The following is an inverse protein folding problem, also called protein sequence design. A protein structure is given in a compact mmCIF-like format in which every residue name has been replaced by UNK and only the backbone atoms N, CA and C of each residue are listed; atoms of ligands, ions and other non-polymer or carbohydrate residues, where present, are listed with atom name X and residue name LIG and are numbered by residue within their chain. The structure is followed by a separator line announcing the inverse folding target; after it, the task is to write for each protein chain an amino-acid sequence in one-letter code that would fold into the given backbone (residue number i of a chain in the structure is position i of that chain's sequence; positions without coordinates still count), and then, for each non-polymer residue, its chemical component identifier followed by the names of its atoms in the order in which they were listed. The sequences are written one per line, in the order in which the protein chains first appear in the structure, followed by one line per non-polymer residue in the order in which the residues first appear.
data_IF_074787355249
#
_entry.id   IF_074787355249
#
_cell.length_a   1.000
_cell.length_b   1.000
_cell.length_c   1.000
_cell.angle_alpha   90.00
_cell.angle_beta   90.00
_cell.angle_gamma   90.00
#
_symmetry.space_group_name_H-M   'P 1'
#
loop_
_entity.id
_entity.type
_entity.pdbx_description
1 polymer ?
#
# COMPACT_ATOMS: atom_id res chain seq x y z
N UNK A 1 -4.92 10.79 -3.26
CA UNK A 1 -5.25 10.25 -4.28
C UNK A 1 -5.67 9.21 -3.50
N UNK A 2 -5.18 8.39 -2.65
CA UNK A 2 -5.70 7.22 -1.42
C UNK A 2 -7.83 7.30 -1.64
N UNK A 3 -7.77 8.15 -0.92
CA UNK A 3 -9.04 8.83 -0.06
C UNK A 3 -10.31 8.51 -1.82
N UNK A 4 -9.72 8.78 -2.73
CA UNK A 4 -10.57 8.70 -3.99
C UNK A 4 -10.91 7.75 -4.32
N UNK A 5 -10.36 6.45 -4.26
CA UNK A 5 -10.45 5.48 -4.47
C UNK A 5 -11.35 4.45 -2.79
N UNK A 6 -11.99 5.31 -2.21
CA UNK A 6 -13.05 4.80 -1.24
C UNK A 6 -14.32 4.83 -2.09
N UNK A 7 -14.42 5.41 -2.84
CA UNK A 7 -15.39 5.02 -4.07
C UNK A 7 -15.15 3.55 -5.06
N UNK A 8 -16.25 2.28 -5.20
CA UNK A 8 -16.10 1.43 -5.61
C UNK A 8 -15.64 2.09 -7.34
N UNK A 9 -16.35 2.69 -7.38
CA UNK A 9 -16.65 2.79 -9.20
C UNK A 9 -14.88 4.01 -9.42
N UNK A 10 -14.78 4.37 -8.53
CA UNK A 10 -13.34 4.78 -9.02
C UNK A 10 -11.87 3.84 -9.12
N UNK A 11 -12.22 2.77 -8.03
CA UNK A 11 -11.52 1.69 -7.59
C UNK A 11 -11.24 0.57 -8.69
N UNK A 12 -12.87 0.40 -9.24
CA UNK A 12 -13.33 -0.50 -10.45
C UNK A 12 -12.33 0.32 -11.35
N UNK A 13 -12.46 1.77 -12.19
CA UNK A 13 -12.11 1.97 -13.28
C UNK A 13 -10.47 1.60 -13.33
N UNK A 14 -9.90 2.10 -12.02
CA UNK A 14 -8.11 2.03 -11.74
C UNK A 14 -7.73 0.38 -11.97
N UNK A 15 -8.64 -0.79 -11.17
CA UNK A 15 -8.47 -1.79 -11.61
C UNK A 15 -8.35 -2.77 -13.33
N UNK A 16 -9.59 -1.92 -13.72
CA UNK A 16 -9.88 -2.32 -14.77
C UNK A 16 -8.43 -1.66 -16.07
N UNK A 17 -8.29 -0.08 -15.80
CA UNK A 17 -6.98 -0.14 -16.34
C UNK A 17 -5.86 -0.21 -16.34
N UNK A 18 -5.56 -1.13 -14.88
CA UNK A 18 -4.20 -1.75 -14.89
C UNK A 18 -4.31 -3.67 -15.35
N UNK A 19 -5.38 -4.10 -15.20
CA UNK A 19 -5.81 -5.17 -16.08
C UNK A 19 -5.80 -5.37 -17.55
N UNK A 20 -6.47 -4.31 -17.80
CA UNK A 20 -6.73 -3.89 -19.25
C UNK A 20 -8.13 -5.11 -19.64
N UNK A 21 -8.94 -4.80 -18.17
CA UNK A 21 -10.07 -5.49 -18.59
C UNK A 21 -11.25 -4.70 -18.30
N UNK A 22 -12.76 -4.60 -18.49
CA UNK A 22 -14.02 -4.12 -18.64
C UNK A 22 -14.90 -5.25 -17.44
N UNK A 23 -15.02 -6.44 -17.58
CA UNK A 23 -15.66 -6.61 -16.77
C UNK A 23 -15.84 -7.15 -15.39
N UNK A 24 -15.00 -6.72 -14.66
CA UNK A 24 -14.90 -7.00 -13.18
C UNK A 24 -15.81 -5.28 -12.22
N UNK A 25 -16.36 -6.74 -11.62
CA UNK A 25 -17.35 -5.50 -10.86
C UNK A 25 -17.15 -5.68 -9.31
N UNK A 26 -16.60 -4.47 -8.61
CA UNK A 26 -15.97 -4.21 -7.28
C UNK A 26 -17.02 -4.57 -6.51
N UNK A 27 -17.05 -5.58 -5.24
CA UNK A 27 -18.44 -5.00 -4.28
C UNK A 27 -18.22 -4.77 -3.22
N UNK A 28 -16.45 -4.24 -2.94
CA UNK A 28 -16.33 -3.93 -1.63
C UNK A 28 -15.03 -2.79 -1.68
N UNK A 29 -14.91 -2.06 -1.22
CA UNK A 29 -13.77 -1.70 -0.84
C UNK A 29 -13.04 -0.97 0.65
N UNK A 30 -11.87 -1.31 1.00
CA UNK A 30 -11.57 -1.28 2.21
C UNK A 30 -10.02 0.30 2.06
N UNK A 31 -10.01 1.08 3.07
CA UNK A 31 -8.85 1.79 3.01
C UNK A 31 -8.28 1.79 4.35
N UNK A 32 -6.91 2.06 4.00
CA UNK A 32 -6.13 2.33 5.66
C UNK A 32 -6.98 0.90 6.48
N UNK A 33 -6.58 -0.57 5.68
CA UNK A 33 -7.09 -1.43 6.74
C UNK A 33 -5.78 -2.26 7.11
N UNK A 34 -6.10 -2.23 8.30
CA UNK A 34 -5.03 -2.58 9.38
C UNK A 34 -4.78 -4.03 9.79
N UNK A 35 -4.34 -4.93 8.47
CA UNK A 35 -4.30 -6.94 8.51
C UNK A 35 -3.21 -6.52 9.75
N UNK A 36 -4.29 -7.14 11.21
CA UNK A 36 -3.09 -7.74 12.28
C UNK A 36 -2.69 -8.34 12.27
N UNK A 37 -1.36 -9.15 12.20
CA UNK A 37 -0.75 -10.05 12.41
C UNK A 37 -0.52 -10.48 14.35
N UNK A 38 -0.54 -11.11 14.87
CA UNK A 38 -0.89 -11.66 16.36
C UNK A 38 0.95 -12.04 16.35
N UNK A 39 1.43 -12.54 15.93
CA UNK A 39 3.00 -12.92 16.03
C UNK A 39 3.81 -12.14 15.25
N UNK A 40 3.68 -11.38 13.88
CA UNK A 40 4.69 -10.88 12.91
C UNK A 40 4.25 -9.56 13.23
N UNK A 41 5.07 -8.65 11.90
CA UNK A 41 4.28 -7.42 12.06
C UNK A 41 2.90 -7.41 11.25
N UNK A 42 2.03 -6.29 11.64
CA UNK A 42 0.84 -6.02 10.71
C UNK A 42 1.55 -5.13 9.79
N UNK A 43 0.65 -5.06 8.85
CA UNK A 43 0.28 -3.84 7.69
C UNK A 43 -0.97 -3.26 7.04
N UNK A 44 -0.51 -2.18 7.42
CA UNK A 44 -1.54 -1.37 6.32
C UNK A 44 -1.88 -1.40 5.38
N UNK A 45 -2.84 -1.54 4.77
CA UNK A 45 -3.37 -1.84 3.07
C UNK A 45 -3.77 -0.29 2.88
N UNK A 46 -3.02 0.55 2.08
CA UNK A 46 -3.70 1.77 1.32
C UNK A 46 -4.70 1.51 1.04
N UNK A 47 -5.37 0.78 -0.06
CA UNK A 47 -6.63 0.15 -0.55
C UNK A 47 -6.76 -1.13 -0.81
N UNK A 48 -7.76 -2.03 -0.16
CA UNK A 48 -7.83 -3.45 -0.42
C UNK A 48 -9.28 -3.35 -1.49
N UNK A 49 -9.36 -3.84 -2.66
CA UNK A 49 -10.80 -3.93 -2.95
C UNK A 49 -11.21 -5.27 -3.21
N UNK A 50 -12.30 -5.44 -3.14
CA UNK A 50 -13.05 -6.98 -3.61
C UNK A 50 -14.07 -7.38 -4.57
N UNK A 51 -13.91 -8.30 -5.84
CA UNK A 51 -15.21 -8.11 -6.65
C UNK A 51 -15.99 -9.26 -6.60
N UNK A 52 -16.79 -9.61 -7.17
CA UNK A 52 -17.80 -10.60 -7.25
C UNK A 52 -17.18 -11.94 -7.51
N UNK A 53 -16.23 -11.70 -7.65
CA UNK A 53 -15.32 -13.53 -8.02
C UNK A 53 -14.85 -13.83 -6.89
N UNK A 54 -14.65 -13.07 -5.58
CA UNK A 54 -13.65 -12.98 -4.19
C UNK A 54 -12.12 -12.50 -4.68
N UNK A 55 -11.87 -12.27 -5.61
CA UNK A 55 -10.58 -11.83 -6.12
C UNK A 55 -10.12 -10.39 -5.38
N UNK A 56 -8.67 -10.60 -4.85
CA UNK A 56 -8.68 -9.02 -3.97
C UNK A 56 -7.70 -8.44 -4.58
N UNK A 57 -7.87 -7.45 -4.12
CA UNK A 57 -6.92 -6.42 -5.00
C UNK A 57 -5.93 -5.03 -4.46
N UNK A 58 -5.06 -5.31 -3.59
CA UNK A 58 -4.43 -4.59 -2.74
C UNK A 58 -3.28 -3.42 -3.80
N UNK A 59 -4.15 -2.40 -3.58
CA UNK A 59 -3.23 -1.10 -4.56
C UNK A 59 -2.63 0.03 -3.52
N UNK A 60 -1.32 0.14 -3.65
CA UNK A 60 -0.32 0.67 -2.52
C UNK A 60 0.01 2.15 -3.71
N UNK A 61 0.04 2.54 -3.15
CA UNK A 61 0.10 4.44 -3.82
C UNK A 61 1.86 4.76 -3.14
N UNK A 62 2.68 4.73 -4.24
CA UNK A 62 3.40 5.28 -2.79
C UNK A 62 4.98 6.55 -3.69
N UNK A 63 5.05 7.53 -3.51
CA UNK A 63 5.98 8.45 -3.87
C UNK A 63 7.27 8.33 -3.88
N UNK A 64 7.68 7.75 -3.07
CA UNK A 64 9.16 7.15 -2.71
C UNK A 64 9.29 5.85 -2.87
N UNK A 65 10.29 5.21 -3.97
CA UNK A 65 10.85 3.49 -4.38
C UNK A 65 10.76 3.09 -3.46
N UNK A 66 11.32 3.35 -2.49
CA UNK A 66 11.27 2.69 -1.01
C UNK A 66 10.33 1.81 -0.51
N UNK A 67 9.55 2.80 -0.77
CA UNK A 67 8.15 2.03 -0.11
C UNK A 67 7.71 1.09 -1.22
N UNK A 68 7.65 0.63 -2.20
CA UNK A 68 7.34 -0.20 -3.08
C UNK A 68 8.69 -1.62 -2.96
N UNK A 69 9.24 -1.56 -1.94
CA UNK A 69 10.06 -2.91 -2.08
C UNK A 69 9.43 -4.53 -2.38
N UNK A 70 10.32 -5.11 -3.30
CA UNK A 70 9.75 -6.03 -3.81
C UNK A 70 9.20 -6.74 -2.37
N UNK A 71 9.92 -6.77 -1.41
CA UNK A 71 9.59 -7.98 -0.31
C UNK A 71 8.16 -7.14 0.63
N UNK A 72 8.74 -6.46 0.43
CA UNK A 72 6.78 -5.63 1.17
C UNK A 72 5.76 -6.34 -0.05
N UNK A 73 6.23 -6.11 -1.41
CA UNK A 73 4.82 -6.81 -2.09
C UNK A 73 4.46 -8.16 -2.01
N UNK A 74 5.55 -9.35 -1.58
CA UNK A 74 5.68 -10.69 -1.20
C UNK A 74 4.58 -10.89 0.00
N UNK A 75 4.87 -9.96 1.27
CA UNK A 75 4.66 -9.62 2.74
C UNK A 75 3.39 -9.17 2.31
N UNK A 76 2.80 -8.29 1.64
CA UNK A 76 1.28 -7.95 1.54
C UNK A 76 0.78 -9.02 0.93
N UNK A 77 1.05 -9.92 -0.14
CA UNK A 77 0.22 -10.72 -0.15
C UNK A 77 -0.06 -12.03 0.69
N UNK A 78 0.98 -12.58 1.73
CA UNK A 78 1.15 -13.35 2.19
C UNK A 78 -0.05 -12.64 3.32
N UNK A 79 0.08 -11.39 4.00
CA UNK A 79 -1.16 -11.00 4.74
C UNK A 79 -2.41 -10.82 4.07
N UNK A 80 -2.40 -10.93 3.02
CA UNK A 80 -3.58 -11.16 3.03
C UNK A 80 -4.40 -12.31 3.10
N UNK A 81 -3.64 -13.47 2.38
CA UNK A 81 -3.84 -14.99 2.58
C UNK A 81 -4.26 -15.46 3.99
N UNK A 82 -3.00 -15.17 4.77
CA UNK A 82 -3.62 -14.97 6.36
C UNK A 82 -4.81 -14.51 6.70
N UNK A 83 -5.34 -13.41 6.20
CA UNK A 83 -6.70 -12.98 7.21
C UNK A 83 -7.88 -12.92 6.50
N UNK A 84 -7.46 -14.14 5.32
CA UNK A 84 -8.96 -14.34 4.36
C UNK A 84 -9.60 -15.79 4.55
N UNK A 85 -8.42 -16.28 5.46
CA UNK A 85 -8.53 -18.44 6.06
C UNK A 85 -8.83 -18.13 7.23
N UNK A 86 -9.18 -19.46 7.47
CA UNK A 86 -10.06 -20.01 8.65
C UNK A 86 -9.22 -21.24 9.10
N UNK A 87 -8.60 -21.16 10.05
CA UNK A 87 -7.64 -22.53 10.89
C UNK A 87 -8.88 -23.36 10.10
N UNK A 88 -7.73 -24.54 9.03
CA UNK A 88 -7.92 -25.87 8.36
C UNK A 88 -8.80 -25.65 7.13
N UNK A 89 -8.78 -24.75 7.03
CA UNK A 89 -9.21 -24.45 5.49
C UNK A 89 -8.36 -25.06 4.54
N UNK A 90 -8.91 -25.20 3.44
CA UNK A 90 -7.71 -25.95 2.35
C UNK A 90 -7.21 -25.02 1.85
N UNK A 91 -5.53 -24.77 0.89
CA UNK A 91 -5.38 -24.22 0.52
C UNK A 91 -5.77 -23.71 -1.07
N UNK A 92 -6.67 -24.75 -1.47
CA UNK A 92 -7.16 -24.64 -2.76
C UNK A 92 -8.46 -22.86 -2.69
N UNK A 93 -8.80 -23.26 -1.19
CA UNK A 93 -9.70 -22.12 -1.07
C UNK A 93 -9.14 -20.84 -0.94
N UNK A 94 -7.69 -20.45 -1.12
CA UNK A 94 -7.71 -19.09 -1.41
C UNK A 94 -7.64 -18.86 -2.53
N UNK A 95 -7.79 -17.09 -2.39
CA UNK A 95 -8.25 -16.34 -3.14
C UNK A 95 -7.18 -16.04 -3.82
N UNK A 96 -7.71 -15.77 -5.72
CA UNK A 96 -6.76 -15.03 -6.51
C UNK A 96 -6.11 -13.72 -5.86
N UNK A 97 -5.00 -13.56 -5.76
CA UNK A 97 -4.49 -12.10 -5.40
C UNK A 97 -3.90 -10.91 -6.47
N UNK A 98 -4.22 -10.15 -6.12
CA UNK A 98 -3.15 -9.00 -6.72
C UNK A 98 -1.82 -7.92 -5.83
N UNK A 99 -1.22 -7.40 -5.83
CA UNK A 99 -0.66 -6.60 -4.93
C UNK A 99 0.03 -5.60 -5.87
N UNK A 100 -0.68 -4.12 -6.00
CA UNK A 100 -0.38 -3.38 -7.40
C UNK A 100 0.22 -1.94 -6.38
N UNK A 101 1.19 -2.00 -6.71
CA UNK A 101 1.98 -0.78 -6.36
C UNK A 101 2.01 0.42 -7.95
N UNK A 102 1.40 1.44 -7.28
CA UNK A 102 1.24 2.54 -8.29
C UNK A 102 2.59 3.15 -7.78
N UNK A 103 4.06 3.61 -8.35
CA UNK A 103 4.90 4.35 -8.12
C UNK A 103 4.74 5.83 -9.03
N UNK A 104 5.34 6.68 -8.00
CA UNK A 104 5.47 8.36 -8.67
C UNK A 104 6.76 8.41 -9.99
N UNK A 105 7.71 7.37 -9.61
CA UNK A 105 8.44 7.12 -10.44
C UNK A 105 8.57 5.86 -11.47
N UNK A 106 9.46 5.85 -12.62
CA UNK A 106 9.71 4.39 -13.43
C UNK A 106 10.09 3.87 -12.30
N UNK A 107 9.71 2.72 -11.60
CA UNK A 107 10.59 1.98 -10.59
C UNK A 107 11.36 0.73 -10.99
N UNK A 108 11.34 0.27 -12.56
CA UNK A 108 12.14 -0.50 -13.55
C UNK A 108 13.11 0.27 -14.29
N UNK A 109 12.68 1.45 -14.27
CA UNK A 109 13.57 2.52 -15.31
C UNK A 109 13.44 1.83 -16.90
N UNK A 110 12.18 1.26 -17.60
CA UNK A 110 11.96 0.52 -18.94
C UNK A 110 11.16 1.49 -19.76
N UNK A 111 10.11 2.63 -19.36
CA UNK A 111 9.43 2.91 -19.75
C UNK A 111 8.15 2.74 -19.92
N UNK A 112 8.08 1.69 -19.70
CA UNK A 112 6.88 0.98 -19.23
C UNK A 112 5.31 1.05 -18.97
N UNK A 113 4.25 1.33 -19.10
CA UNK A 113 3.41 1.66 -17.82
C UNK A 113 2.74 0.35 -16.68
N UNK A 114 3.30 -0.49 -17.28
CA UNK A 114 3.13 -1.77 -16.34
C UNK A 114 3.92 -2.93 -16.35
N UNK A 115 4.36 -2.88 -15.49
CA UNK A 115 5.43 -4.65 -14.95
C UNK A 115 4.39 -5.53 -14.20
N UNK A 116 4.29 -6.40 -15.04
CA UNK A 116 3.82 -7.83 -14.18
C UNK A 116 4.85 -8.53 -14.00
N UNK A 117 4.75 -9.33 -12.39
CA UNK A 117 5.77 -10.04 -11.92
C UNK A 117 5.21 -11.37 -11.37
N UNK A 118 5.45 -12.30 -12.00
CA UNK A 118 4.77 -13.81 -11.98
C UNK A 118 5.94 -14.69 -11.97
N UNK A 119 5.48 -15.85 -11.23
CA UNK A 119 6.30 -16.95 -10.97
C UNK A 119 6.45 -17.77 -12.59
N UNK A 120 7.85 -18.34 -12.53
CA UNK A 120 7.96 -19.52 -13.81
C UNK A 120 8.33 -20.35 -12.72
N UNK A 121 8.10 -21.73 -13.55
CA UNK A 121 9.05 -23.00 -13.32
C UNK A 121 10.50 -22.61 -13.98
N UNK A 122 11.89 -22.83 -13.18
CA UNK A 122 12.84 -22.18 -13.99
C UNK A 122 13.47 -23.10 -15.35
N UNK A 123 12.76 -24.50 -14.67
CA UNK A 123 13.57 -26.11 -15.82
C UNK A 123 12.80 -25.91 -17.11
N UNK A 124 11.46 -25.50 -16.97
CA UNK A 124 10.30 -25.39 -18.11
C UNK A 124 9.73 -24.47 -18.44
N UNK A 125 10.15 -23.04 -17.80
CA UNK A 125 9.31 -21.65 -18.48
C UNK A 125 8.21 -21.64 -18.03
N UNK A 126 7.83 -22.63 -17.77
CA UNK A 126 6.21 -22.69 -17.25
C UNK A 126 5.63 -21.47 -16.37
N UNK A 127 4.45 -21.14 -16.63
CA UNK A 127 4.21 -19.87 -15.10
C UNK A 127 3.56 -21.09 -14.11
N UNK A 128 4.31 -20.29 -12.78
CA UNK A 128 3.72 -21.78 -11.74
C UNK A 128 2.02 -21.33 -11.05
N UNK A 129 1.46 -20.25 -11.86
CA UNK A 129 0.09 -20.16 -11.96
C UNK A 129 -0.46 -20.13 -10.22
N UNK A 130 0.40 -19.90 -9.62
CA UNK A 130 -0.80 -19.98 -8.05
C UNK A 130 -1.21 -18.30 -7.68
N UNK A 131 -2.22 -18.10 -8.54
CA UNK A 131 -2.66 -16.62 -8.30
C UNK A 131 -2.28 -16.40 -7.34
N UNK A 132 -1.15 -15.66 -7.30
CA UNK A 132 -0.58 -14.39 -6.33
C UNK A 132 0.14 -13.44 -7.57
N UNK A 133 -0.63 -12.67 -8.10
CA UNK A 133 0.26 -11.44 -8.80
C UNK A 133 0.63 -10.12 -8.34
N UNK A 134 1.50 -9.95 -8.85
CA UNK A 134 2.38 -8.52 -8.39
C UNK A 134 2.65 -7.98 -9.74
N UNK A 135 2.28 -6.55 -9.88
CA UNK A 135 2.22 -5.46 -10.44
C UNK A 135 2.30 -3.95 -10.40
N UNK A 136 3.54 -3.51 -10.82
CA UNK A 136 3.94 -2.33 -10.68
C UNK A 136 3.74 -1.14 -11.86
N UNK A 137 3.00 -0.22 -11.04
CA UNK A 137 2.55 0.81 -12.16
C UNK A 137 3.49 1.95 -12.28
N UNK A 138 3.66 2.33 -13.47
CA UNK A 138 5.07 3.43 -14.06
C UNK A 138 3.95 4.56 -13.48
N UNK A 139 3.88 5.64 -12.69
CA UNK A 139 2.95 7.39 -12.69
C UNK A 139 4.20 8.17 -13.27
N UNK A 140 5.14 7.70 -13.94
CA UNK A 140 5.79 8.69 -15.22
C UNK A 140 4.92 8.42 -16.50
N UNK A 141 4.49 7.00 -16.65
CA UNK A 141 3.92 6.98 -18.04
C UNK A 141 2.94 8.28 -18.07
N UNK A 142 3.43 8.61 -19.65
CA UNK A 142 2.72 10.04 -20.47
C UNK A 142 2.33 9.19 -22.26
N UNK A 143 1.61 7.65 -22.31
CA UNK A 143 1.41 7.27 -23.57
C UNK A 143 -0.08 7.93 -23.93
N UNK A 144 -0.47 7.94 -24.93
CA UNK A 144 -1.81 8.14 -25.67
C UNK A 144 -2.87 7.66 -25.57
N UNK A 145 -2.98 6.73 -24.42
CA UNK A 145 -3.86 5.62 -24.12
C UNK A 145 -4.37 5.98 -22.72
N UNK A 146 -5.27 4.97 -22.44
CA UNK A 146 -6.53 5.18 -21.03
C UNK A 146 -5.18 4.98 -19.92
N UNK A 147 -4.13 4.45 -19.94
CA UNK A 147 -3.29 4.15 -18.86
C UNK A 147 -2.26 5.48 -18.75
N UNK A 148 -2.04 6.04 -19.81
CA UNK A 148 -1.16 7.24 -20.05
C UNK A 148 -2.26 8.58 -19.35
N UNK A 149 -3.77 8.78 -19.32
CA UNK A 149 -5.03 9.36 -19.14
C UNK A 149 -4.59 9.52 -17.32
N UNK A 150 -5.26 8.11 -17.37
CA UNK A 150 -4.77 7.61 -15.45
C UNK A 150 -3.94 7.92 -14.62
N UNK A 151 -2.78 8.00 -15.73
CA UNK A 151 -1.40 8.63 -14.50
C UNK A 151 -0.99 9.90 -14.88
N UNK A 152 -1.51 10.76 -15.87
CA UNK A 152 -1.94 12.43 -16.03
C UNK A 152 -2.53 12.26 -15.10
N UNK A 153 -3.70 12.18 -14.71
CA UNK A 153 -4.54 12.71 -13.50
C UNK A 153 -4.36 12.34 -12.10
N UNK A 154 -3.16 11.76 -11.75
CA UNK A 154 -2.66 11.09 -10.41
C UNK A 154 -1.76 12.14 -10.03
N UNK A 155 -1.25 13.30 -11.01
CA UNK A 155 -0.50 14.51 -10.65
C UNK A 155 -1.28 15.59 -11.22
N UNK A 156 -2.29 15.43 -11.30
CA UNK A 156 -3.08 16.83 -11.26
C UNK A 156 -3.80 17.23 -10.37
N UNK A 157 -3.19 18.59 -10.04
CA UNK A 157 -3.79 19.44 -8.62
C UNK A 157 -5.08 20.22 -8.65
N UNK A 158 -5.83 19.98 -10.26
CA UNK A 158 -6.77 20.66 -10.72
C UNK A 158 -7.96 19.73 -11.00
N UNK A 159 -9.28 19.02 -10.83
CA UNK A 159 -9.85 18.27 -11.22
C UNK A 159 -10.65 18.77 -12.61
N UNK A 160 -10.38 19.88 -13.13
CA UNK A 160 -10.73 20.18 -14.22
C UNK A 160 -9.51 19.94 -15.26
N UNK A 161 -8.23 19.61 -14.75
CA UNK A 161 -7.10 19.17 -15.75
C UNK A 161 -7.38 18.14 -16.34
N UNK A 162 -8.08 17.35 -15.15
CA UNK A 162 -8.26 15.46 -15.20
C UNK A 162 -9.28 14.71 -16.48
N UNK A 163 -8.47 14.16 -17.08
CA UNK A 163 -8.71 13.08 -18.32
C UNK A 163 -10.26 12.50 -18.08
N UNK A 164 -10.03 11.78 -16.75
CA UNK A 164 -11.13 10.93 -16.20
C UNK A 164 -12.46 11.48 -15.44
N UNK A 165 -13.55 12.03 -16.07
CA UNK A 165 -14.56 12.39 -15.39
C UNK A 165 -15.08 11.87 -13.84
N UNK A 166 -14.80 10.60 -13.97
CA UNK A 166 -15.05 9.87 -12.55
C UNK A 166 -14.43 10.55 -11.34
N UNK A 167 -13.17 10.25 -12.05
CA UNK A 167 -12.15 10.68 -10.83
C UNK A 167 -12.07 12.28 -10.47
N UNK A 168 -11.97 12.97 -11.60
CA UNK A 168 -12.58 14.34 -11.78
C UNK A 168 -13.68 14.98 -10.34
N UNK A 169 -14.74 14.13 -10.64
CA UNK A 169 -15.77 14.64 -9.92
C UNK A 169 -15.48 14.01 -8.17
N UNK A 170 -14.66 12.91 -7.96
CA UNK A 170 -14.36 12.58 -6.66
C UNK A 170 -13.17 13.40 -6.09
N UNK A 171 -12.40 13.66 -6.96
CA UNK A 171 -11.38 14.75 -6.22
C UNK A 171 -11.94 16.47 -6.48
N UNK A 172 -13.03 16.81 -6.90
CA UNK A 172 -13.92 17.80 -6.56
C UNK A 172 -14.52 17.88 -5.37
N UNK A 173 -15.40 16.68 -4.98
CA UNK A 173 -15.77 16.31 -3.42
C UNK A 173 -14.99 16.73 -2.52
N UNK A 174 -13.79 16.12 -2.68
CA UNK A 174 -12.82 16.37 -1.38
C UNK A 174 -12.19 17.45 -1.15
N UNK A 175 -12.35 18.56 -2.26
CA UNK A 175 -11.68 19.73 -2.59
C UNK A 175 -12.55 20.95 -2.23
N UNK A 176 -14.04 20.47 -2.67
CA UNK A 176 -14.63 22.20 -2.25
C UNK A 176 -16.47 21.36 -1.98
N UNK A 177 -16.78 20.47 -1.70
CA UNK A 177 -17.75 20.01 -1.13
C UNK A 177 -17.59 19.78 1.01
N UNK A 178 -18.10 20.78 1.41
CA UNK A 178 -17.80 21.18 3.04
C UNK A 178 -17.58 19.60 3.75
N UNK A 179 -18.52 18.82 2.93
CA UNK A 179 -18.28 17.26 3.71
C UNK A 179 -17.53 16.52 3.57
N UNK A 180 -17.19 16.34 2.41
CA UNK A 180 -15.61 15.84 1.95
C UNK A 180 -14.53 16.69 2.01
N UNK A 181 -14.59 18.07 2.39
CA UNK A 181 -13.16 18.61 2.99
C UNK A 181 -13.09 18.41 4.49
N UNK A 182 -14.32 18.32 5.42
CA UNK A 182 -14.42 18.03 6.84
C UNK A 182 -13.79 16.77 6.74
N UNK A 183 -14.18 15.56 5.87
CA UNK A 183 -13.61 14.55 5.75
C UNK A 183 -12.10 14.18 5.50
N UNK A 184 -11.60 15.16 4.79
CA UNK A 184 -9.93 15.46 4.28
C UNK A 184 -9.29 16.31 5.12
N UNK A 185 -9.87 16.73 6.29
CA UNK A 185 -9.35 17.49 7.52
C UNK A 185 -9.04 16.85 8.27
N UNK A 186 -10.17 15.11 8.56
CA UNK A 186 -9.77 14.55 9.82
C UNK A 186 -9.00 13.45 9.41
N UNK A 187 -9.47 13.22 8.11
CA UNK A 187 -7.90 12.04 7.51
C UNK A 187 -6.75 12.92 7.68
N UNK A 188 -5.86 13.93 7.07
CA UNK A 188 -4.80 14.86 7.63
C UNK A 188 -4.35 15.02 8.97
N UNK A 189 -5.80 15.00 9.78
CA UNK A 189 -4.99 15.23 10.99
C UNK A 189 -4.66 13.89 11.98
N UNK A 190 -5.17 13.16 11.12
CA UNK A 190 -5.13 11.35 11.91
C UNK A 190 -3.45 10.67 11.01
N UNK A 191 -3.32 11.03 9.94
CA UNK A 191 -1.89 10.97 9.26
C UNK A 191 -0.95 11.97 10.53
N UNK A 192 -1.05 13.13 10.07
CA UNK A 192 -0.16 13.99 11.30
C UNK A 192 0.09 13.59 12.55
N UNK A 193 -0.99 12.85 13.62
CA UNK A 193 -0.82 12.21 14.65
C UNK A 193 -0.29 11.49 14.79
N UNK A 194 -0.18 10.38 13.43
CA UNK A 194 0.30 8.83 13.63
C UNK A 194 1.42 9.22 12.57
N UNK A 195 2.61 10.33 11.89
CA UNK A 195 3.69 10.49 11.81
C UNK A 195 4.42 10.76 12.76
N UNK A 196 3.82 11.83 14.00
CA UNK A 196 4.47 12.04 15.11
C UNK A 196 4.88 11.25 15.89
N UNK A 197 3.92 9.94 15.78
CA UNK A 197 4.11 9.01 16.84
C UNK A 197 4.97 8.26 16.67
N UNK A 198 4.91 7.63 14.92
CA UNK A 198 5.82 7.38 14.25
C UNK A 198 7.24 7.81 14.41
N UNK A 199 7.45 9.17 14.31
CA UNK A 199 8.59 10.23 13.90
C UNK A 199 9.12 10.01 15.37
N UNK A 200 8.38 10.00 16.44
CA UNK A 200 9.29 9.74 18.35
C UNK A 200 9.50 8.19 18.38
N UNK A 201 8.96 7.16 18.13
CA UNK A 201 9.23 5.96 17.84
C UNK A 201 10.61 5.95 17.35
N UNK A 202 10.61 6.27 16.21
CA UNK A 202 11.91 6.44 15.40
C UNK A 202 13.41 7.16 15.80
N UNK A 203 13.33 7.93 16.09
CA UNK A 203 14.19 9.08 16.83
C UNK A 203 14.31 8.49 18.07
N UNK A 204 13.38 7.99 19.51
CA UNK A 204 14.30 7.02 20.00
C UNK A 204 14.86 5.46 20.26
N UNK A 205 14.71 5.19 19.01
CA UNK A 205 15.43 4.24 18.49
C UNK A 205 16.89 4.57 18.11
N UNK A 206 16.70 5.57 17.36
CA UNK A 206 17.75 6.33 16.85
C UNK A 206 18.86 6.68 17.70
N UNK A 207 18.47 7.05 19.29
CA UNK A 207 19.04 7.81 20.16
C UNK A 207 19.52 6.26 21.23
N UNK A 208 19.04 5.26 21.09
CA UNK A 208 19.52 4.22 21.71
C UNK A 208 20.72 3.46 21.08
N UNK A 209 20.34 3.51 19.86
CA UNK A 209 21.46 3.18 19.05
C UNK A 209 22.62 3.89 19.07
N UNK A 210 22.39 5.38 19.33
CA UNK A 210 23.54 6.03 19.39
C UNK A 210 24.69 5.94 20.64
N UNK A 211 23.79 6.06 21.92
CA UNK A 211 23.96 5.47 23.36
C UNK A 211 24.65 4.16 23.04
N UNK A 212 24.23 3.16 22.70
CA UNK A 212 25.04 2.08 22.54
C UNK A 212 26.13 2.06 21.99
N UNK A 213 25.94 2.84 20.46
CA UNK A 213 27.23 2.56 19.79
C UNK A 213 28.52 2.99 20.18
N UNK A 214 28.33 4.68 20.46
CA UNK A 214 29.46 6.14 20.95
C UNK A 214 29.75 5.85 22.73
N UNK A 215 28.75 5.18 23.23
CA UNK A 215 29.03 5.57 24.32
C UNK A 215 29.04 4.15 25.09
N UNK A 216 29.08 2.90 24.38
CA UNK A 216 29.31 1.64 24.67
C UNK A 216 28.19 0.79 25.90
N UNK A 217 26.72 1.94 25.81
CA UNK A 217 25.87 1.28 26.56
C UNK A 217 25.46 0.13 25.90
N UNK A 218 24.69 -0.57 27.47
CA UNK A 218 24.25 -1.78 27.15
C UNK A 218 22.69 -1.23 26.66
N UNK A 219 21.59 -1.95 25.86
CA UNK A 219 20.79 -1.76 25.68
C UNK A 219 19.63 -1.35 27.15
N UNK A 220 19.72 -2.17 27.67
CA UNK A 220 19.25 -2.01 29.51
C UNK A 220 19.41 -0.61 29.85
N UNK A 221 20.93 -0.27 29.67
CA UNK A 221 21.34 0.95 30.32
C UNK A 221 20.98 2.44 29.49
N UNK A 222 20.81 1.83 27.89
CA UNK A 222 20.63 3.51 27.40
C UNK A 222 18.68 3.17 26.99
N UNK A 223 18.12 2.40 27.68
CA UNK A 223 17.10 2.40 27.90
C UNK A 223 16.63 3.29 29.49
N UNK A 224 17.21 3.09 30.54
CA UNK A 224 17.21 3.78 31.62
C UNK A 224 17.78 5.06 31.45
N UNK A 225 18.42 5.17 30.75
CA UNK A 225 19.02 6.38 30.52
C UNK A 225 18.18 7.61 29.91
N UNK A 226 17.43 6.87 29.06
CA UNK A 226 16.14 7.15 27.93
C UNK A 226 14.86 7.63 28.89
N UNK A 227 15.17 6.82 30.26
CA UNK A 227 13.93 6.75 30.95
C UNK A 227 12.72 6.16 30.00
N UNK A 228 12.59 5.29 28.90
CA UNK A 228 11.86 3.99 28.32
C UNK A 228 11.09 3.24 29.10
N UNK A 229 9.77 3.49 29.28
CA UNK A 229 8.86 2.65 30.38
C UNK A 229 8.79 1.04 29.38
N UNK A 230 8.29 -0.02 30.22
CA UNK A 230 8.51 -1.15 30.11
C UNK A 230 8.06 -1.16 28.80
N UNK A 231 6.79 -0.86 27.71
CA UNK A 231 5.90 -0.96 26.52
C UNK A 231 7.30 -0.39 25.53
N UNK A 232 7.40 0.78 25.50
CA UNK A 232 8.50 1.59 24.29
C UNK A 232 9.50 0.75 24.60
N UNK A 233 10.30 -0.05 25.86
CA UNK A 233 11.76 -0.53 25.46
C UNK A 233 11.37 -2.23 24.73
N UNK A 234 10.04 -2.78 24.59
CA UNK A 234 9.73 -4.04 23.78
C UNK A 234 9.58 -3.85 22.43
N UNK A 235 8.93 -2.96 22.36
CA UNK A 235 9.09 -1.90 20.69
C UNK A 235 9.94 -1.38 19.79
N UNK A 236 11.39 -0.86 21.16
CA UNK A 236 12.76 -0.85 20.67
C UNK A 236 13.26 -1.89 20.64
N UNK A 237 13.17 -2.89 21.38
CA UNK A 237 13.85 -4.32 21.11
C UNK A 237 13.91 -4.93 19.66
N UNK A 238 12.30 -5.05 19.53
CA UNK A 238 11.80 -5.52 18.20
C UNK A 238 12.78 -4.87 17.04
N UNK A 239 12.64 -3.77 17.15
CA UNK A 239 13.08 -3.06 15.96
C UNK A 239 14.80 -2.84 15.93
N UNK A 240 15.19 -3.07 16.74
CA UNK A 240 16.51 -3.74 17.26
C UNK A 240 17.37 -4.11 16.52
N UNK A 241 16.33 -5.54 16.47
CA UNK A 241 17.02 -7.16 16.02
C UNK A 241 16.90 -6.91 14.05
#
# INVERSE_FOLDING_TARGET
MTVVFKDKACSQLLINRVLQRDDLKIIEVHTQDDLKNLWGRSVRLDILAIDSENVLYNIEVQRADKGASRKRARYNSSMMDSNVTEPGDEYEKLPETFVIFITENDYFGKQLPLYHVERVIQETGELFDDKEHIIYVNGQYRGNDPMGDLMHDFFCKNPDDMSNKLLAQSVRYYKTEEEGVSQMCKISEEIRNEGRAEGRAEGRVEDVKKLMKKLNYTFAAACDFLELSTDERSQIEKLLQ
#
